data_IF_771704872844
#
_entry.id   IF_771704872844
#
_cell.length_a   1.000
_cell.length_b   1.000
_cell.length_c   1.000
_cell.angle_alpha   90.00
_cell.angle_beta   90.00
_cell.angle_gamma   90.00
#
_symmetry.space_group_name_H-M   'P 1'
#
loop_
_entity.id
_entity.type
_entity.pdbx_description
1 polymer ?
#
# COMPACT_ATOMS: atom_id res chain seq x y z
N UNK A 1 22.20 20.58 -4.27
CA UNK A 1 21.88 19.24 -4.50
C UNK A 1 20.60 19.54 -3.94
N UNK A 2 19.88 18.59 -4.49
CA UNK A 2 18.19 18.56 -3.93
C UNK A 2 18.26 17.28 -3.19
N UNK A 3 17.98 17.04 -1.81
CA UNK A 3 17.77 16.27 -1.38
C UNK A 3 16.39 15.03 -1.88
N UNK A 4 16.57 14.18 -2.00
CA UNK A 4 15.40 12.96 -2.16
C UNK A 4 14.43 13.29 -0.89
N UNK A 5 13.01 13.35 -0.90
CA UNK A 5 12.14 13.74 -0.36
C UNK A 5 12.17 12.54 1.15
N UNK A 6 12.97 10.63 0.37
CA UNK A 6 12.81 9.98 1.76
C UNK A 6 14.06 9.54 1.35
N UNK A 7 14.71 8.29 2.10
CA UNK A 7 15.90 7.49 2.04
C UNK A 7 15.64 6.23 0.92
N UNK A 8 14.39 5.99 0.93
CA UNK A 8 14.06 4.90 0.50
C UNK A 8 14.07 5.00 -1.32
N UNK A 9 14.39 3.59 -1.46
CA UNK A 9 14.76 3.99 -2.83
C UNK A 9 13.46 3.32 -3.80
N UNK A 10 12.88 3.45 -5.06
CA UNK A 10 11.92 2.37 -5.46
C UNK A 10 12.36 1.09 -5.24
N UNK A 11 13.33 0.74 -5.47
CA UNK A 11 13.26 -1.08 -5.05
C UNK A 11 13.09 -1.38 -3.66
N UNK A 12 13.55 -0.24 -2.87
CA UNK A 12 13.21 -0.69 -1.45
C UNK A 12 12.14 -0.52 -1.23
N UNK A 13 10.99 0.14 -1.56
CA UNK A 13 9.74 0.10 -1.75
C UNK A 13 9.04 -0.85 -2.61
N UNK A 14 9.58 -1.66 -3.61
CA UNK A 14 9.24 -2.04 -4.02
C UNK A 14 8.80 -4.22 -3.08
N UNK A 15 10.02 -4.21 -2.09
CA UNK A 15 10.54 -5.04 -2.02
C UNK A 15 9.78 -4.92 -0.50
N UNK A 16 9.42 -3.93 0.12
CA UNK A 16 8.39 -3.36 1.18
C UNK A 16 6.94 -4.05 1.00
N UNK A 17 6.38 -3.64 -0.06
CA UNK A 17 4.96 -4.16 -1.07
C UNK A 17 4.77 -5.31 -1.29
N UNK A 18 6.17 -6.59 -1.30
CA UNK A 18 6.24 -7.40 -1.45
C UNK A 18 6.04 -8.54 -0.35
N UNK A 19 6.84 -7.82 0.51
CA UNK A 19 6.51 -8.52 2.19
C UNK A 19 5.61 -8.56 2.43
N UNK A 20 4.30 -7.49 2.55
CA UNK A 20 3.55 -6.91 3.01
C UNK A 20 2.35 -7.71 2.60
N UNK A 21 2.99 -8.24 1.30
CA UNK A 21 1.61 -8.89 -0.12
C UNK A 21 2.01 -10.30 0.98
N UNK A 22 2.54 -11.00 0.98
CA UNK A 22 3.33 -11.93 1.79
C UNK A 22 2.63 -12.43 2.97
N UNK A 23 2.74 -11.41 3.28
CA UNK A 23 2.52 -11.35 4.94
C UNK A 23 1.02 -11.63 5.19
N UNK A 24 -0.01 -10.52 4.19
CA UNK A 24 -1.32 -10.89 4.19
C UNK A 24 -1.90 -12.01 3.44
N UNK A 25 -1.45 -12.38 2.44
CA UNK A 25 -1.79 -13.94 2.05
C UNK A 25 -1.19 -14.90 2.82
N UNK A 26 -0.06 -14.80 3.30
CA UNK A 26 -0.14 -15.79 4.80
C UNK A 26 -0.89 -15.68 5.70
N UNK A 27 -1.64 -14.92 5.87
CA UNK A 27 -2.67 -14.83 7.36
C UNK A 27 -2.11 -14.13 8.20
N UNK A 28 -0.48 -13.76 8.06
CA UNK A 28 0.02 -12.66 8.97
C UNK A 28 -0.20 -11.48 9.37
N UNK A 29 -1.27 -11.14 9.28
CA UNK A 29 -2.26 -9.48 9.71
C UNK A 29 -1.94 -9.30 11.26
N UNK A 30 -2.15 -8.17 11.75
CA UNK A 30 -1.36 -7.57 12.94
C UNK A 30 -2.93 -7.97 13.79
N UNK A 31 -3.03 -9.25 14.95
CA UNK A 31 -4.06 -8.98 15.74
C UNK A 31 -4.71 -8.02 16.36
N UNK A 32 -6.16 -8.08 16.26
CA UNK A 32 -7.24 -6.61 16.68
C UNK A 32 -7.12 -5.76 15.18
N UNK A 33 -7.01 -6.09 14.10
CA UNK A 33 -7.14 -5.38 12.77
C UNK A 33 -8.54 -6.71 12.40
N UNK A 34 -9.61 -5.66 12.06
CA UNK A 34 -10.69 -6.45 11.46
C UNK A 34 -10.22 -7.41 10.30
N UNK A 35 -11.00 -8.49 10.25
CA UNK A 35 -10.69 -9.11 9.22
C UNK A 35 -11.29 -8.47 7.13
N UNK A 36 -9.98 -8.61 6.92
CA UNK A 36 -10.37 -8.02 5.10
C UNK A 36 -11.37 -8.63 4.69
N UNK A 37 -12.84 -7.89 5.11
CA UNK A 37 -13.91 -8.65 4.10
C UNK A 37 -14.13 -7.76 3.18
N UNK A 38 -13.90 -8.83 1.83
CA UNK A 38 -13.28 -8.30 0.29
C UNK A 38 -14.99 -8.15 -0.36
N UNK A 39 -15.71 -6.95 0.04
CA UNK A 39 -16.71 -6.41 -0.51
C UNK A 39 -16.46 -5.65 -1.88
N UNK A 40 -16.86 -6.73 -2.60
CA UNK A 40 -16.90 -6.45 -4.11
C UNK A 40 -17.93 -5.92 -4.82
N UNK A 41 -18.25 -4.52 -4.33
CA UNK A 41 -19.49 -3.45 -4.99
C UNK A 41 -18.70 -2.31 -5.06
N UNK A 42 -17.71 -2.41 -3.58
CA UNK A 42 -16.74 -0.46 -3.46
C UNK A 42 -15.57 -1.15 -3.36
N UNK A 43 -14.74 -0.10 -3.67
CA UNK A 43 -13.49 -0.14 -3.60
C UNK A 43 -13.56 0.28 -2.13
N UNK A 44 -12.03 -0.39 -1.33
CA UNK A 44 -12.13 -0.02 -0.05
C UNK A 44 -10.48 0.01 0.20
N UNK A 45 -10.16 0.47 1.42
CA UNK A 45 -8.72 0.69 1.42
C UNK A 45 -8.60 0.99 3.28
N UNK A 46 -7.41 -0.01 3.63
CA UNK A 46 -6.86 -0.31 5.34
C UNK A 46 -5.13 0.35 4.99
N UNK A 47 -4.94 0.79 6.02
CA UNK A 47 -3.47 1.36 5.81
C UNK A 47 -2.84 -0.08 7.04
N UNK A 48 -1.97 -0.41 6.67
CA UNK A 48 -1.00 -1.66 6.88
C UNK A 48 0.11 -1.23 7.76
N UNK A 49 1.16 -0.07 7.40
CA UNK A 49 1.79 0.56 8.07
C UNK A 49 2.06 1.73 8.18
N UNK A 50 2.27 2.51 8.75
CA UNK A 50 2.58 3.85 8.91
C UNK A 50 3.69 4.66 9.75
N UNK A 51 5.14 4.73 9.23
CA UNK A 51 5.93 5.21 10.40
C UNK A 51 6.35 7.17 9.49
N UNK A 52 7.27 7.49 10.02
CA UNK A 52 7.66 9.02 9.26
C UNK A 52 8.23 8.50 8.20
N UNK A 53 8.69 7.48 7.58
CA UNK A 53 9.18 7.40 6.26
C UNK A 53 8.10 6.72 5.34
N UNK A 54 7.28 6.38 5.35
CA UNK A 54 6.56 5.60 4.66
C UNK A 54 4.98 4.86 5.25
N UNK A 55 3.75 5.23 4.39
CA UNK A 55 2.91 4.24 4.84
C UNK A 55 2.65 2.97 3.69
N UNK A 56 1.97 1.93 3.81
CA UNK A 56 1.68 0.66 3.57
C UNK A 56 0.26 0.55 3.27
N UNK A 57 -0.23 0.92 2.49
CA UNK A 57 -1.91 0.73 2.02
C UNK A 57 -2.09 -0.66 1.03
N UNK A 58 -3.13 -1.39 1.96
CA UNK A 58 -4.10 -2.61 1.27
C UNK A 58 -5.35 -1.86 0.58
N UNK A 59 -5.40 -2.02 -0.44
CA UNK A 59 -6.36 -1.13 -1.69
C UNK A 59 -6.88 -2.55 -2.39
N UNK A 60 -8.66 -2.71 -2.38
CA UNK A 60 -8.86 -3.36 -3.36
C UNK A 60 -9.11 -2.84 -4.47
N UNK A 61 -9.24 -3.63 -5.83
CA UNK A 61 -9.50 -2.70 -7.34
C UNK A 61 -11.09 -4.11 -7.36
N UNK A 62 -11.94 -3.35 -8.11
CA UNK A 62 -13.55 -3.98 -7.89
C UNK A 62 -13.37 -3.66 -10.02
N UNK A 63 -14.43 -4.34 -10.63
CA UNK A 63 -14.49 -3.75 -12.10
C UNK A 63 -15.30 -2.38 -12.12
N UNK A 64 -15.19 -1.56 -13.11
CA UNK A 64 -15.62 -0.43 -13.50
C UNK A 64 -15.17 0.29 -12.40
N UNK A 65 -14.53 0.97 -11.28
CA UNK A 65 -13.94 1.67 -10.18
C UNK A 65 -12.35 1.72 -10.74
N UNK A 66 -11.50 2.71 -10.36
CA UNK A 66 -10.63 3.48 -10.56
C UNK A 66 -10.17 4.45 -9.82
N UNK A 67 -9.30 5.42 -9.89
CA UNK A 67 -8.79 6.67 -9.43
C UNK A 67 -8.38 7.47 -10.17
N UNK A 68 -8.75 9.05 -10.28
CA UNK A 68 -8.62 10.02 -11.04
C UNK A 68 -6.70 10.00 -11.51
N UNK A 69 -6.41 10.92 -12.01
CA UNK A 69 -5.63 10.85 -12.52
C UNK A 69 -4.55 12.19 -11.13
N UNK A 70 -3.21 11.97 -10.89
CA UNK A 70 -3.08 12.21 -9.84
C UNK A 70 -1.41 11.84 -9.54
N UNK A 71 -0.85 12.75 -9.07
CA UNK A 71 0.68 12.83 -8.79
C UNK A 71 0.93 12.17 -7.25
N UNK A 72 2.14 11.74 -6.68
CA UNK A 72 2.33 11.78 -5.02
C UNK A 72 2.58 12.65 -4.49
N UNK A 73 2.49 13.67 -4.65
CA UNK A 73 2.46 15.45 -3.70
C UNK A 73 3.75 15.39 -3.47
N UNK A 74 4.90 14.91 -4.05
CA UNK A 74 6.19 14.89 -4.13
C UNK A 74 7.20 13.24 -3.10
N UNK A 75 5.88 12.42 -3.02
CA UNK A 75 6.75 11.14 -2.51
C UNK A 75 6.91 10.22 -3.74
N UNK A 76 7.17 8.99 -3.47
CA UNK A 76 7.58 7.93 -4.19
C UNK A 76 6.58 6.48 -3.98
N UNK A 77 6.18 5.88 -4.83
CA UNK A 77 5.21 5.12 -5.04
C UNK A 77 5.83 3.66 -5.59
N UNK A 78 5.46 2.52 -4.72
CA UNK A 78 5.24 1.64 -5.93
C UNK A 78 4.31 0.60 -5.15
N UNK A 79 3.73 -0.74 -5.94
CA UNK A 79 2.33 -1.02 -5.83
C UNK A 79 3.07 -2.56 -6.06
N UNK A 80 2.40 -3.88 -5.73
CA UNK A 80 2.51 -5.43 -5.82
C UNK A 80 0.93 -5.63 -6.20
N UNK A 81 0.59 -6.73 -6.78
CA UNK A 81 -0.80 -7.26 -7.31
C UNK A 81 -1.00 -8.36 -7.14
#
# INVERSE_FOLDING_TARGET
MTLAPTRLRPADLLHVTDRFADDVLGGEWPAGREQVVVVAAERWFTRLHGNDELDVWLISWVPDRSTELHDHGGSLGALTV
#
